data_IF_845866250392
#
_entry.id   IF_845866250392
#
_cell.length_a   1.000
_cell.length_b   1.000
_cell.length_c   1.000
_cell.angle_alpha   90.00
_cell.angle_beta   90.00
_cell.angle_gamma   90.00
#
_symmetry.space_group_name_H-M   'P 1'
#
loop_
_entity.id
_entity.type
_entity.pdbx_description
1 polymer ?
#
# COMPACT_ATOMS: atom_id res chain seq x y z
N UNK A 1 1.56 -0.67 -10.26
CA UNK A 1 2.43 -1.40 -9.47
C UNK A 1 2.23 0.16 -8.64
N UNK A 2 2.26 -0.51 -7.21
CA UNK A 2 2.58 1.01 -6.14
C UNK A 2 4.11 0.83 -5.84
N UNK A 3 4.92 1.59 -6.55
CA UNK A 3 6.33 0.97 -6.83
C UNK A 3 7.39 2.28 -6.63
N UNK A 4 6.46 4.00 -6.98
CA UNK A 4 6.75 5.44 -6.90
C UNK A 4 6.09 5.24 -5.72
N UNK A 5 6.48 6.59 -4.93
CA UNK A 5 5.93 8.04 -3.70
C UNK A 5 5.30 8.21 -4.58
N UNK A 6 5.16 8.77 -5.49
CA UNK A 6 3.91 9.80 -6.53
C UNK A 6 3.01 8.64 -7.16
N UNK A 7 2.81 7.76 -7.10
CA UNK A 7 1.92 6.70 -7.56
C UNK A 7 1.24 6.53 -5.90
N UNK A 8 1.43 6.15 -5.08
CA UNK A 8 1.21 5.90 -3.75
C UNK A 8 0.39 7.03 -3.23
N UNK A 9 1.20 8.27 -3.10
CA UNK A 9 -0.05 9.21 -2.75
C UNK A 9 -1.36 9.88 -3.73
N UNK A 10 -0.85 9.72 -4.99
CA UNK A 10 -2.10 9.44 -5.90
C UNK A 10 -3.20 9.03 -5.44
N UNK A 11 -2.73 7.57 -5.26
CA UNK A 11 -3.52 6.36 -4.89
C UNK A 11 -4.24 6.34 -3.66
N UNK A 12 -3.69 7.54 -2.46
CA UNK A 12 -3.80 7.20 -1.41
C UNK A 12 -5.15 8.54 -1.39
N UNK A 13 -4.73 9.68 -1.93
CA UNK A 13 -5.92 10.89 -2.35
C UNK A 13 -7.02 10.49 -2.96
N UNK A 14 -6.99 9.79 -4.27
CA UNK A 14 -8.12 9.11 -5.10
C UNK A 14 -9.29 8.20 -3.52
N UNK A 15 -8.48 7.27 -2.70
CA UNK A 15 -8.96 6.49 -1.74
C UNK A 15 -10.00 7.71 -0.74
N UNK A 16 -9.02 8.71 -0.63
CA UNK A 16 -9.89 9.70 0.51
C UNK A 16 -10.41 10.27 -0.08
N UNK A 17 -10.51 11.17 -1.10
CA UNK A 17 -11.61 11.79 -2.27
C UNK A 17 -12.91 11.24 -2.61
N UNK A 18 -12.85 9.49 -3.14
CA UNK A 18 -14.17 8.93 -3.17
C UNK A 18 -14.88 8.70 -1.77
N UNK A 19 -14.26 8.44 -0.81
CA UNK A 19 -14.78 8.07 0.52
C UNK A 19 -14.60 6.65 0.33
N UNK A 20 -13.86 5.56 0.85
CA UNK A 20 -13.59 4.58 1.21
C UNK A 20 -15.11 3.61 1.08
N UNK A 21 -16.09 4.42 2.27
CA UNK A 21 -17.68 3.60 2.37
C UNK A 21 -17.58 3.70 1.35
N UNK A 22 -18.29 4.04 -0.20
CA UNK A 22 -18.34 4.40 -1.15
C UNK A 22 -18.20 3.12 -2.39
N UNK A 23 -16.84 2.35 -1.71
CA UNK A 23 -16.04 1.74 -3.02
C UNK A 23 -16.20 0.22 -2.18
N UNK A 24 -15.96 -0.64 -3.28
CA UNK A 24 -15.94 -1.86 -2.87
C UNK A 24 -15.10 -2.17 -1.53
N UNK A 25 -14.91 -3.32 -0.83
CA UNK A 25 -13.74 -3.92 0.55
C UNK A 25 -12.35 -3.58 -0.27
N UNK A 26 -11.95 -3.31 -0.01
CA UNK A 26 -10.43 -2.62 -0.61
C UNK A 26 -9.49 -4.03 0.12
N UNK A 27 -8.93 -4.61 -0.55
CA UNK A 27 -7.92 -5.67 -0.55
C UNK A 27 -6.58 -4.86 -1.31
N UNK A 28 -5.35 -5.22 -0.12
CA UNK A 28 -4.17 -4.39 -0.18
C UNK A 28 -3.31 -5.05 -0.05
N UNK A 29 -2.01 -5.71 -0.97
CA UNK A 29 -1.04 -6.64 -1.46
C UNK A 29 0.28 -5.80 -1.08
N UNK A 30 0.75 -5.52 0.19
CA UNK A 30 1.76 -4.42 0.08
C UNK A 30 3.43 -4.77 -0.43
N UNK A 31 3.23 -5.02 -1.31
CA UNK A 31 4.39 -5.86 -2.47
C UNK A 31 5.79 -5.02 -2.01
N UNK A 32 6.62 -5.29 -0.80
CA UNK A 32 7.82 -4.00 -0.87
C UNK A 32 9.28 -4.85 -1.15
N UNK A 33 9.21 -6.55 -1.47
CA UNK A 33 10.59 -7.08 -1.94
C UNK A 33 9.77 -7.77 -3.10
N UNK A 34 11.24 -8.09 -3.95
CA UNK A 34 11.01 -9.16 -5.19
C UNK A 34 11.04 -10.56 -5.05
N UNK A 35 10.90 -11.66 -5.85
CA UNK A 35 11.05 -12.48 -5.60
C UNK A 35 12.63 -13.08 -5.37
N UNK A 36 13.43 -12.02 -5.80
CA UNK A 36 15.05 -12.57 -5.11
C UNK A 36 15.45 -11.86 -4.09
N UNK A 37 14.15 -10.98 -3.25
CA UNK A 37 14.58 -10.36 -2.09
C UNK A 37 15.11 -8.82 -1.73
N UNK A 38 15.54 -8.26 -2.98
CA UNK A 38 15.53 -6.74 -3.40
C UNK A 38 14.54 -5.72 -3.01
N UNK A 39 14.49 -5.05 -1.96
CA UNK A 39 13.75 -3.70 -2.18
C UNK A 39 13.24 -3.20 -3.31
N UNK A 40 11.81 -2.95 -3.86
CA UNK A 40 11.54 -2.64 -5.37
C UNK A 40 10.95 -1.26 -4.63
N UNK A 41 10.63 -1.24 -3.46
CA UNK A 41 9.74 0.28 -2.92
C UNK A 41 10.94 1.22 -2.16
N UNK A 42 10.44 2.38 -2.17
CA UNK A 42 11.41 2.98 -1.15
C UNK A 42 10.68 3.27 0.14
N UNK A 43 11.64 3.37 1.33
CA UNK A 43 11.07 3.87 2.94
C UNK A 43 10.00 4.59 2.60
N UNK A 44 10.36 5.89 1.88
CA UNK A 44 9.04 6.79 2.04
C UNK A 44 7.38 6.05 1.42
N UNK A 45 7.22 5.70 0.43
CA UNK A 45 6.57 5.00 -0.20
C UNK A 45 5.59 3.64 0.45
N UNK A 46 6.77 3.34 1.91
CA UNK A 46 6.42 2.27 2.46
C UNK A 46 5.51 2.61 3.52
N UNK A 47 6.00 4.25 4.66
CA UNK A 47 5.86 4.77 4.93
C UNK A 47 4.33 5.94 4.67
N UNK A 48 4.24 5.66 3.68
CA UNK A 48 2.60 6.37 2.80
C UNK A 48 1.74 5.80 2.85
N UNK A 49 1.77 4.02 2.34
CA UNK A 49 1.10 2.90 2.51
C UNK A 49 0.78 3.05 3.60
N UNK A 50 1.28 2.77 4.60
CA UNK A 50 0.86 2.90 6.05
C UNK A 50 0.30 3.56 6.82
N UNK A 51 0.65 4.64 6.25
CA UNK A 51 -0.58 6.04 6.84
C UNK A 51 -1.40 6.16 6.47
N UNK A 52 -1.76 6.16 4.99
CA UNK A 52 -2.38 6.90 4.05
C UNK A 52 -3.02 5.62 3.73
N UNK A 53 -2.95 4.18 3.03
CA UNK A 53 -3.69 3.70 2.28
C UNK A 53 -4.37 2.20 2.84
N UNK A 54 -3.52 1.89 3.87
CA UNK A 54 -3.79 0.51 4.66
C UNK A 54 -4.77 0.87 5.51
N UNK A 55 -4.69 2.03 6.56
CA UNK A 55 -6.09 2.28 7.07
C UNK A 55 -7.77 2.30 6.51
N UNK A 56 -7.24 2.00 5.31
CA UNK A 56 -8.39 1.98 4.46
C UNK A 56 -9.02 0.49 3.80
N UNK A 57 -7.73 -0.18 4.02
CA UNK A 57 -8.09 -1.62 3.85
C UNK A 57 -8.39 -2.94 4.64
N UNK A 58 -9.80 -3.27 3.80
CA UNK A 58 -10.62 -4.39 4.76
C UNK A 58 -9.96 -5.47 4.52
N UNK A 59 -8.73 -6.06 3.55
CA UNK A 59 -8.43 -6.94 3.85
C UNK A 59 -6.83 -6.61 3.39
N UNK A 60 -5.61 -6.67 4.07
CA UNK A 60 -3.91 -6.67 4.01
C UNK A 60 -3.36 -8.16 3.45
N UNK A 61 -2.53 -8.07 2.48
CA UNK A 61 -2.29 -9.56 2.64
C UNK A 61 -0.67 -9.88 2.18
N UNK A 62 -0.20 -9.17 3.37
CA UNK A 62 1.34 -9.26 3.36
C UNK A 62 2.30 -10.91 3.71
N UNK A 63 3.38 -11.21 2.95
CA UNK A 63 4.24 -12.15 3.24
C UNK A 63 4.72 -11.88 4.60
N UNK A 64 5.40 -12.90 5.11
CA UNK A 64 6.13 -12.96 6.69
C UNK A 64 7.47 -11.68 6.64
N UNK A 65 7.56 -11.45 5.52
CA UNK A 65 8.84 -9.98 5.81
C UNK A 65 7.96 -8.80 5.29
N UNK A 66 7.35 -9.14 4.65
CA UNK A 66 5.67 -7.40 4.75
C UNK A 66 5.57 -7.43 6.15
N UNK A 67 5.00 -8.36 6.78
CA UNK A 67 4.59 -7.80 8.02
C UNK A 67 5.47 -7.86 9.35
N UNK A 68 6.63 -7.87 8.88
CA UNK A 68 7.33 -7.57 10.18
C UNK A 68 8.23 -5.82 9.33
N UNK A 69 7.49 -5.47 8.56
CA UNK A 69 8.19 -4.04 8.11
C UNK A 69 7.35 -3.02 8.97
#
# INVERSE_FOLDING_TARGET
>A
MLEREEIVVEVAQFLEEKGVAKLPPLVVDPVIYAKSGDQIIDNNAINILKEKIIPFATLLTPNRQEACR
#
